data_IF_654933953715
#
_entry.id   IF_654933953715
#
_cell.length_a   1.000
_cell.length_b   1.000
_cell.length_c   1.000
_cell.angle_alpha   90.00
_cell.angle_beta   90.00
_cell.angle_gamma   90.00
#
_symmetry.space_group_name_H-M   'P 1'
#
loop_
_entity.id
_entity.type
_entity.pdbx_description
1 polymer ?
#
# COMPACT_ATOMS: atom_id res chain seq x y z
N UNK A 1 -23.96 42.31 10.25
CA UNK A 1 -22.56 42.16 10.74
C UNK A 1 -22.32 41.10 11.45
N UNK A 2 -21.29 40.82 10.56
CA UNK A 2 -21.23 39.10 11.72
C UNK A 2 -19.65 39.52 12.62
N UNK A 3 -19.61 39.15 13.66
CA UNK A 3 -19.07 39.68 14.37
C UNK A 3 -17.45 38.79 14.44
N UNK A 4 -15.97 39.41 13.67
CA UNK A 4 -15.23 38.06 13.69
C UNK A 4 -14.59 37.44 15.01
N UNK A 5 -14.50 36.40 15.26
CA UNK A 5 -13.93 35.79 16.55
C UNK A 5 -12.93 36.48 17.20
N UNK A 6 -12.75 36.45 18.64
CA UNK A 6 -11.17 37.38 19.25
C UNK A 6 -10.07 36.36 18.66
N UNK A 7 -8.79 37.21 17.95
CA UNK A 7 -7.38 36.17 18.46
C UNK A 7 -7.25 35.19 19.22
N UNK A 8 -6.97 34.20 19.35
CA UNK A 8 -6.22 33.62 20.02
C UNK A 8 -4.65 33.60 20.29
N UNK A 9 -4.55 34.30 21.21
CA UNK A 9 -2.76 34.42 21.60
C UNK A 9 -1.85 32.93 21.42
N UNK A 10 -1.26 32.70 19.94
CA UNK A 10 -1.34 31.27 19.78
C UNK A 10 0.67 31.95 20.40
N UNK A 11 1.26 30.61 21.24
CA UNK A 11 2.58 29.89 20.85
C UNK A 11 3.16 30.25 19.92
N UNK A 12 4.46 30.83 19.98
CA UNK A 12 5.51 31.32 18.71
C UNK A 12 6.13 30.18 18.02
N UNK A 13 5.45 29.11 17.80
CA UNK A 13 5.68 28.11 16.99
C UNK A 13 4.20 27.55 16.24
N UNK A 14 3.47 28.32 16.82
CA UNK A 14 2.39 28.86 15.95
C UNK A 14 1.85 30.31 15.06
N UNK A 15 2.75 31.12 15.54
CA UNK A 15 3.08 32.19 14.95
C UNK A 15 2.99 32.42 13.66
N UNK A 16 4.12 31.40 13.32
CA UNK A 16 4.23 31.20 11.98
C UNK A 16 2.85 30.49 10.85
N UNK A 17 2.07 30.27 11.49
CA UNK A 17 0.94 29.16 11.13
C UNK A 17 0.11 30.40 10.99
N UNK A 18 0.00 31.89 11.17
CA UNK A 18 -1.06 33.04 11.19
C UNK A 18 -0.68 34.01 10.10
N UNK A 19 -0.20 33.69 9.46
CA UNK A 19 -0.25 34.21 7.51
C UNK A 19 -1.38 34.00 7.08
N UNK A 20 -2.31 34.93 6.76
CA UNK A 20 -3.40 34.55 6.02
C UNK A 20 -3.41 33.48 4.83
N UNK A 21 -4.18 32.45 5.30
CA UNK A 21 -4.62 31.50 4.58
C UNK A 21 -5.66 31.27 3.61
N UNK A 22 -4.87 31.61 1.84
CA UNK A 22 -5.73 31.42 1.09
C UNK A 22 -6.34 30.48 0.51
N UNK A 23 -7.38 30.50 -0.33
CA UNK A 23 -8.02 29.06 -1.04
C UNK A 23 -6.72 28.95 -1.91
N UNK A 24 -6.14 29.92 -2.54
CA UNK A 24 -5.64 29.63 -3.28
C UNK A 24 -3.58 29.06 -2.72
N UNK A 25 -3.87 28.98 -1.81
CA UNK A 25 -2.47 28.63 -1.26
C UNK A 25 -2.50 27.28 -1.29
N UNK A 26 -1.41 26.81 -1.29
CA UNK A 26 -0.52 24.96 -1.60
C UNK A 26 -0.04 24.21 -0.84
N UNK A 27 -0.58 23.53 -0.02
CA UNK A 27 0.19 22.58 0.91
C UNK A 27 1.24 21.86 0.15
N UNK A 28 2.49 21.65 0.80
CA UNK A 28 2.88 20.54 0.21
C UNK A 28 3.36 19.59 1.10
N UNK A 29 3.25 18.22 1.03
CA UNK A 29 3.96 17.27 1.59
C UNK A 29 5.21 16.40 1.17
N UNK A 30 6.13 16.74 1.97
CA UNK A 30 7.53 16.22 1.92
C UNK A 30 7.70 15.14 2.53
N UNK A 31 7.45 13.87 2.25
CA UNK A 31 7.69 13.07 2.86
C UNK A 31 6.94 11.51 2.28
N UNK A 32 7.46 10.71 3.32
CA UNK A 32 6.70 8.93 2.86
C UNK A 32 4.74 9.14 2.99
N UNK A 33 4.36 7.69 2.91
CA UNK A 33 3.04 7.97 3.27
C UNK A 33 1.75 8.96 3.97
N UNK A 34 2.55 8.16 5.50
CA UNK A 34 1.90 9.36 6.24
C UNK A 34 2.45 10.46 5.88
N UNK A 35 3.30 10.80 5.46
CA UNK A 35 3.09 12.61 5.49
C UNK A 35 1.94 13.15 4.50
N UNK A 36 1.94 12.19 3.05
CA UNK A 36 0.89 12.62 1.85
C UNK A 36 -0.46 12.45 2.48
N UNK A 37 -0.70 11.00 3.25
CA UNK A 37 -1.67 10.91 3.76
C UNK A 37 -2.42 12.28 4.76
N UNK A 38 -1.56 12.29 5.64
CA UNK A 38 -2.05 13.90 6.62
C UNK A 38 -2.31 14.79 5.80
N UNK A 39 -0.71 15.63 5.14
CA UNK A 39 -1.20 16.62 4.67
C UNK A 39 -2.19 16.61 3.40
N UNK A 40 -2.42 15.61 2.63
CA UNK A 40 -3.78 15.45 1.76
C UNK A 40 -5.18 15.35 1.89
N UNK A 41 -5.20 15.01 3.72
CA UNK A 41 -6.43 14.81 4.70
C UNK A 41 -6.66 16.41 4.90
N UNK A 42 -5.47 16.79 5.53
CA UNK A 42 -5.68 18.68 5.85
C UNK A 42 -5.99 19.08 4.77
N UNK A 43 -5.08 19.35 3.99
CA UNK A 43 -5.58 19.90 2.47
C UNK A 43 -7.08 20.09 1.99
N UNK A 44 -8.10 18.35 1.93
CA UNK A 44 -9.14 18.47 2.11
C UNK A 44 -10.06 19.08 2.84
N UNK A 45 -10.08 19.51 3.99
CA UNK A 45 -10.90 19.94 5.06
C UNK A 45 -10.49 21.57 5.16
N UNK A 46 -9.05 22.35 4.86
CA UNK A 46 -8.82 23.36 4.96
C UNK A 46 -9.89 24.06 4.09
N UNK A 47 -10.45 25.17 4.47
CA UNK A 47 -10.88 26.35 3.63
C UNK A 47 -12.09 25.40 2.43
N UNK A 48 -12.43 24.10 2.67
CA UNK A 48 -13.34 23.23 1.60
C UNK A 48 -12.61 22.70 0.83
N UNK A 49 -11.38 22.75 0.51
CA UNK A 49 -10.53 22.66 0.01
C UNK A 49 -8.72 23.56 -0.68
N UNK A 50 -8.03 23.28 -0.22
CA UNK A 50 -6.81 23.87 -1.20
C UNK A 50 -5.73 22.94 -1.51
N UNK A 51 -4.74 23.72 -2.45
CA UNK A 51 -4.26 23.29 -3.77
C UNK A 51 -3.26 22.33 -2.44
N UNK A 52 -2.87 20.59 -3.07
CA UNK A 52 -2.04 20.36 -3.01
C UNK A 52 -1.01 19.80 -3.50
N UNK A 53 0.09 19.43 -3.26
CA UNK A 53 1.46 18.67 -3.72
C UNK A 53 2.13 17.78 -3.04
N UNK A 54 2.67 16.40 -3.64
CA UNK A 54 2.95 15.53 -3.09
C UNK A 54 4.56 15.43 -3.39
N UNK A 55 5.23 15.18 -2.89
CA UNK A 55 6.51 14.90 -2.91
C UNK A 55 6.88 13.32 -2.01
N UNK A 56 7.00 12.29 -2.74
CA UNK A 56 7.16 11.18 -2.15
C UNK A 56 8.26 11.12 -1.58
N UNK A 57 9.18 10.57 -0.45
CA UNK A 57 10.71 10.31 -0.19
C UNK A 57 10.88 9.33 0.01
N UNK A 58 9.83 7.88 0.42
CA UNK A 58 9.86 6.16 -0.21
C UNK A 58 9.35 6.10 -0.87
N UNK A 59 9.90 4.44 -1.08
CA UNK A 59 9.77 4.08 -2.86
C UNK A 59 8.36 3.58 -2.37
N UNK A 60 7.99 2.84 -1.43
CA UNK A 60 6.26 3.20 -1.21
C UNK A 60 5.28 4.49 -1.37
N UNK A 61 5.66 5.39 -0.79
CA UNK A 61 4.94 6.41 -1.31
C UNK A 61 5.00 6.49 -2.76
N UNK A 62 6.52 6.52 -3.75
CA UNK A 62 6.25 6.96 -5.11
C UNK A 62 5.45 5.86 -5.47
N UNK A 63 5.64 4.47 -5.73
CA UNK A 63 4.87 3.39 -6.74
C UNK A 63 3.26 3.61 -5.98
N UNK A 64 2.91 3.75 -4.69
CA UNK A 64 1.56 3.36 -4.16
C UNK A 64 0.92 4.58 -3.55
N UNK A 65 1.02 4.93 -2.33
CA UNK A 65 0.43 5.40 -1.68
C UNK A 65 0.00 7.10 -2.48
N UNK A 66 1.13 7.98 -2.97
CA UNK A 66 1.03 9.10 -4.06
C UNK A 66 -0.31 8.81 -4.76
N UNK A 67 -0.38 7.71 -5.72
CA UNK A 67 -1.84 7.81 -6.25
C UNK A 67 -2.79 7.26 -6.07
N UNK A 68 -4.12 8.10 -6.64
CA UNK A 68 -5.12 7.42 -5.98
C UNK A 68 -5.94 8.41 -5.25
N UNK A 69 -5.49 9.10 -4.53
CA UNK A 69 -6.31 10.24 -3.74
C UNK A 69 -6.93 9.87 -2.28
N UNK A 70 -6.51 8.70 -2.06
CA UNK A 70 -6.65 7.93 -0.59
C UNK A 70 -5.56 8.92 0.68
N UNK A 71 -6.40 9.44 1.13
CA UNK A 71 -5.64 10.37 2.52
C UNK A 71 -6.70 10.51 3.43
N UNK A 72 -6.08 10.51 5.03
CA UNK A 72 -6.49 9.97 6.24
C UNK A 72 -5.37 10.16 7.22
N UNK A 73 -5.97 9.97 8.24
CA UNK A 73 -5.00 9.75 9.91
C UNK A 73 -5.69 8.62 10.81
N UNK A 74 -4.55 8.25 11.39
CA UNK A 74 -4.35 7.19 12.21
C UNK A 74 -5.45 7.20 13.32
N UNK A 75 -6.48 6.66 14.15
CA UNK A 75 -7.13 6.66 15.06
C UNK A 75 -6.37 5.68 16.31
N UNK A 76 -7.29 5.71 17.53
CA UNK A 76 -6.88 4.51 18.42
C UNK A 76 -7.14 3.45 18.12
N UNK A 77 -8.61 3.29 17.21
CA UNK A 77 -9.06 1.99 16.95
C UNK A 77 -8.53 1.50 15.64
N UNK A 78 -7.82 2.20 14.97
CA UNK A 78 -7.18 1.69 13.32
C UNK A 78 -6.55 2.55 13.04
N UNK A 79 -5.33 2.10 11.41
CA UNK A 79 -5.14 2.81 10.93
C UNK A 79 -6.06 3.39 9.62
N UNK A 80 -6.02 4.73 9.26
CA UNK A 80 -6.83 5.38 7.83
C UNK A 80 -8.28 5.51 8.62
N UNK A 81 -8.86 5.34 9.13
CA UNK A 81 -10.51 5.30 9.84
C UNK A 81 -11.15 6.71 9.22
N UNK A 82 -10.48 7.53 9.65
CA UNK A 82 -10.51 8.86 8.98
C UNK A 82 -10.08 9.72 8.15
N UNK A 83 -10.80 9.89 6.98
CA UNK A 83 -10.39 10.62 5.87
C UNK A 83 -10.68 10.71 4.78
N UNK A 84 -10.57 10.92 3.88
CA UNK A 84 -11.25 11.44 2.27
C UNK A 84 -10.37 11.07 1.20
N UNK A 85 -10.90 10.93 -0.19
CA UNK A 85 -10.48 10.75 -1.61
C UNK A 85 -9.99 12.44 -1.69
N UNK A 86 -9.14 12.55 -1.59
CA UNK A 86 -9.03 13.77 -2.29
C UNK A 86 -7.60 13.99 -3.49
N UNK A 87 -7.23 14.34 -4.32
CA UNK A 87 -6.52 14.22 -5.56
C UNK A 87 -5.32 15.09 -5.44
N UNK A 88 -3.53 14.75 -5.74
CA UNK A 88 -2.94 15.79 -5.52
C UNK A 88 -3.15 16.50 -6.85
N UNK A 89 -3.44 17.74 -6.80
CA UNK A 89 -2.80 19.03 -7.82
C UNK A 89 -0.98 17.91 -8.56
N UNK A 90 -0.43 17.70 -8.06
CA UNK A 90 0.79 17.39 -8.84
C UNK A 90 1.62 16.01 -8.00
N UNK A 91 2.25 15.19 -8.17
CA UNK A 91 2.81 14.29 -7.54
C UNK A 91 4.21 14.19 -8.35
N UNK A 92 5.22 14.86 -7.47
CA UNK A 92 6.73 15.17 -8.23
C UNK A 92 7.09 13.92 -7.72
N UNK A 93 7.76 12.48 -7.86
CA UNK A 93 8.70 11.40 -7.48
C UNK A 93 10.17 11.46 -8.16
N UNK A 94 11.02 12.59 -7.05
CA UNK A 94 12.18 12.40 -7.72
C UNK A 94 13.10 11.42 -6.90
N UNK A 95 13.54 10.34 -7.80
CA UNK A 95 13.92 8.92 -7.79
C UNK A 95 15.52 9.29 -6.83
N UNK A 96 15.63 10.31 -6.46
CA UNK A 96 16.99 10.76 -5.88
C UNK A 96 17.07 10.94 -4.34
N UNK A 97 15.90 11.23 -4.40
CA UNK A 97 15.23 10.79 -2.64
C UNK A 97 15.46 9.36 -2.13
N UNK A 98 15.16 7.98 -2.86
CA UNK A 98 15.82 7.12 -2.60
C UNK A 98 17.55 6.16 -2.01
N UNK A 99 18.00 7.17 -2.15
CA UNK A 99 19.40 7.09 -2.17
C UNK A 99 19.83 6.97 -0.49
N UNK A 100 19.06 7.69 0.42
CA UNK A 100 18.85 7.76 1.83
C UNK A 100 17.57 7.17 2.49
N UNK A 101 16.88 6.20 1.42
CA UNK A 101 16.20 5.28 2.16
C UNK A 101 17.18 3.63 2.56
N UNK A 102 16.31 3.55 3.79
CA UNK A 102 17.14 2.11 4.12
C UNK A 102 16.60 1.07 3.19
N UNK A 103 17.50 -0.07 3.12
CA UNK A 103 16.93 -1.41 2.43
C UNK A 103 16.18 -1.89 2.86
N UNK A 104 15.68 -2.01 4.23
CA UNK A 104 14.42 -2.40 4.73
C UNK A 104 12.87 -2.00 4.11
N UNK A 105 13.24 -0.58 4.31
CA UNK A 105 12.22 0.33 3.41
C UNK A 105 12.14 -0.22 2.06
N UNK A 106 13.24 0.19 1.28
CA UNK A 106 12.87 -0.17 -0.24
C UNK A 106 12.54 -1.52 -0.28
N UNK A 107 12.92 -2.77 0.44
CA UNK A 107 12.01 -3.57 0.25
C UNK A 107 10.66 -3.74 0.34
N UNK A 108 10.39 -2.91 1.71
CA UNK A 108 8.95 -2.62 1.72
C UNK A 108 8.04 -1.82 0.51
N UNK A 109 8.79 -1.02 0.18
CA UNK A 109 8.08 -0.37 -1.21
C UNK A 109 8.03 -1.81 -2.60
N UNK A 110 9.32 -2.34 -2.36
CA UNK A 110 9.55 -3.25 -3.93
C UNK A 110 8.08 -4.17 -3.44
N UNK A 111 7.85 -4.42 -2.83
CA UNK A 111 6.80 -5.48 -2.79
C UNK A 111 5.28 -4.82 -3.30
N UNK A 112 5.07 -3.81 -3.21
CA UNK A 112 3.84 -3.24 -3.95
C UNK A 112 4.52 -3.11 -5.59
N UNK A 113 5.44 -3.43 -5.90
CA UNK A 113 5.86 -3.11 -7.70
C UNK A 113 6.07 -3.95 -8.15
N UNK A 114 6.27 -5.48 -7.29
CA UNK A 114 5.84 -6.95 -7.47
C UNK A 114 4.51 -6.85 -7.81
N UNK A 115 3.77 -6.83 -7.03
CA UNK A 115 2.14 -6.95 -6.81
C UNK A 115 1.60 -6.07 -8.38
N UNK A 116 2.09 -5.61 -8.79
CA UNK A 116 1.52 -5.06 -9.97
C UNK A 116 2.22 -5.73 -11.13
N UNK A 117 3.12 -6.18 -10.84
CA UNK A 117 3.59 -6.98 -12.40
C UNK A 117 2.83 -8.01 -12.56
N UNK A 118 2.70 -8.89 -10.65
CA UNK A 118 1.62 -10.05 -10.76
C UNK A 118 0.23 -10.11 -11.17
N UNK A 119 -0.94 -9.25 -10.79
CA UNK A 119 -1.75 -8.87 -10.56
C UNK A 119 -2.36 -8.37 -12.50
N UNK A 120 -1.66 -7.55 -12.96
CA UNK A 120 -2.41 -6.86 -14.13
C UNK A 120 -0.97 -6.70 -15.30
N UNK A 121 0.11 -7.01 -14.67
CA UNK A 121 1.13 -6.60 -16.15
C UNK A 121 2.27 -7.66 -15.77
N UNK A 122 1.85 -8.82 -17.17
CA UNK A 122 3.15 -9.66 -17.03
C UNK A 122 4.28 -9.07 -17.55
N UNK A 123 4.50 -8.20 -18.56
CA UNK A 123 5.68 -7.67 -19.28
C UNK A 123 6.30 -7.59 -17.98
N UNK A 124 5.84 -6.73 -17.12
CA UNK A 124 6.39 -5.79 -15.93
C UNK A 124 6.84 -6.95 -15.28
N UNK A 125 6.21 -7.79 -14.39
CA UNK A 125 6.94 -9.45 -13.76
C UNK A 125 8.29 -9.86 -14.43
N UNK A 126 7.73 -9.97 -15.80
CA UNK A 126 8.93 -10.78 -16.32
C UNK A 126 10.55 -9.86 -16.38
N UNK A 127 10.00 -8.55 -16.60
CA UNK A 127 11.15 -7.12 -16.68
C UNK A 127 11.56 -7.50 -15.29
N UNK A 128 10.95 -7.20 -14.44
CA UNK A 128 11.38 -7.40 -12.98
C UNK A 128 12.69 -8.28 -12.43
N UNK A 129 11.79 -9.48 -12.50
CA UNK A 129 12.82 -10.88 -12.72
C UNK A 129 14.64 -10.54 -13.80
N UNK A 130 13.98 -9.88 -14.74
CA UNK A 130 15.29 -9.67 -15.52
C UNK A 130 16.24 -8.88 -15.18
N UNK A 131 15.57 -8.10 -14.23
CA UNK A 131 16.86 -6.86 -14.03
C UNK A 131 17.04 -6.60 -12.30
N UNK A 132 16.78 -8.30 -11.72
CA UNK A 132 16.43 -8.35 -10.40
C UNK A 132 18.00 -7.55 -9.59
N UNK A 133 19.33 -7.56 -11.00
CA UNK A 133 20.96 -7.25 -10.25
C UNK A 133 21.05 -5.83 -10.01
N UNK A 134 20.18 -5.25 -11.02
CA UNK A 134 20.20 -3.82 -11.43
C UNK A 134 19.48 -2.96 -10.60
N UNK A 135 18.39 -3.53 -10.01
CA UNK A 135 17.44 -3.23 -9.57
C UNK A 135 17.74 -3.60 -7.55
N UNK A 136 18.35 -4.37 -7.43
CA UNK A 136 19.05 -4.29 -5.78
C UNK A 136 19.94 -3.40 -5.34
N UNK A 137 21.00 -2.79 -6.88
CA UNK A 137 21.71 -1.83 -6.85
C UNK A 137 21.24 -0.90 -6.53
N UNK A 138 20.27 -0.66 -6.80
CA UNK A 138 19.41 0.73 -7.15
C UNK A 138 19.83 1.61 -8.18
N UNK A 139 20.28 0.80 -9.44
CA UNK A 139 20.32 2.04 -10.42
C UNK A 139 19.34 2.92 -10.81
N UNK A 140 19.88 4.06 -10.99
CA UNK A 140 18.93 5.07 -11.63
C UNK A 140 17.49 4.78 -12.21
N UNK A 141 18.36 3.88 -13.74
CA UNK A 141 17.72 3.83 -14.50
C UNK A 141 16.26 3.23 -14.16
N UNK A 142 17.14 1.83 -13.82
CA UNK A 142 15.83 0.79 -13.57
C UNK A 142 14.91 1.62 -12.24
N UNK A 143 15.51 2.35 -11.23
CA UNK A 143 14.39 3.21 -10.40
C UNK A 143 13.47 3.56 -10.76
N UNK A 144 13.93 4.66 -11.65
CA UNK A 144 12.86 5.19 -12.84
C UNK A 144 11.83 4.79 -13.64
N UNK A 145 12.10 3.23 -14.08
CA UNK A 145 11.45 2.44 -15.31
C UNK A 145 10.23 2.03 -13.82
N UNK A 146 10.73 1.55 -12.73
CA UNK A 146 9.61 0.63 -11.48
C UNK A 146 8.92 1.97 -10.83
N UNK A 147 9.11 2.79 -10.62
CA UNK A 147 8.27 4.34 -10.41
C UNK A 147 7.27 4.10 -11.22
N UNK A 148 7.54 4.45 -12.87
CA UNK A 148 7.11 4.80 -14.04
C UNK A 148 5.71 3.85 -14.36
N UNK A 149 6.05 2.87 -14.06
CA UNK A 149 5.77 1.29 -14.74
C UNK A 149 4.23 1.02 -13.58
N UNK A 150 4.85 1.53 -12.38
CA UNK A 150 4.09 0.92 -11.14
C UNK A 150 2.88 2.19 -10.88
N UNK A 151 3.32 3.58 -11.08
CA UNK A 151 2.38 4.72 -11.10
C UNK A 151 1.36 4.40 -12.65
N UNK A 152 1.72 4.36 -13.42
CA UNK A 152 0.83 3.72 -14.90
C UNK A 152 -0.29 2.75 -14.77
N UNK A 153 0.31 2.04 -13.87
CA UNK A 153 -0.07 0.21 -13.58
C UNK A 153 -1.80 0.95 -12.30
N UNK A 154 -1.02 1.27 -11.71
CA UNK A 154 -2.05 1.93 -10.49
C UNK A 154 -2.96 2.89 -11.22
N UNK A 155 -2.50 3.68 -11.66
CA UNK A 155 -3.36 4.96 -12.36
C UNK A 155 -4.54 4.76 -13.59
N UNK A 156 -3.97 3.09 -13.97
CA UNK A 156 -5.31 2.36 -15.02
C UNK A 156 -5.84 2.17 -13.93
N UNK A 157 -5.80 1.17 -12.96
CA UNK A 157 -7.05 0.69 -11.88
C UNK A 157 -7.79 1.79 -11.24
N UNK A 158 -7.30 3.02 -10.66
CA UNK A 158 -7.93 4.45 -9.96
C UNK A 158 -8.90 4.60 -10.77
N UNK A 159 -8.53 4.92 -12.04
CA UNK A 159 -8.96 5.85 -13.57
C UNK A 159 -10.32 4.86 -13.72
N UNK A 160 -10.69 3.64 -13.50
CA UNK A 160 -11.98 2.90 -13.69
C UNK A 160 -12.99 2.82 -12.25
N UNK A 161 -11.93 3.07 -11.88
CA UNK A 161 -12.57 2.61 -10.15
C UNK A 161 -12.38 3.75 -8.94
N UNK A 162 -12.16 4.83 -8.92
CA UNK A 162 -12.02 5.69 -7.81
C UNK A 162 -12.27 5.27 -6.30
N UNK A 163 -13.40 5.10 -6.33
CA UNK A 163 -14.03 5.29 -4.55
C UNK A 163 -13.52 3.36 -4.49
N UNK A 164 -12.89 2.64 -5.00
CA UNK A 164 -13.12 1.51 -4.72
C UNK A 164 -14.36 0.75 -4.13
N UNK A 165 -15.05 0.51 -5.31
CA UNK A 165 -15.97 -0.34 -5.32
C UNK A 165 -15.96 -1.29 -5.88
N UNK A 166 -15.42 -1.82 -6.84
CA UNK A 166 -15.03 -3.04 -7.82
C UNK A 166 -13.53 -3.47 -8.42
N UNK A 167 -12.83 -2.93 -9.44
CA UNK A 167 -11.68 -3.26 -9.70
C UNK A 167 -10.62 -2.90 -9.12
N UNK A 168 -10.72 -1.61 -8.19
CA UNK A 168 -9.31 -1.42 -7.71
C UNK A 168 -9.42 -2.64 -6.49
N UNK A 169 -10.05 -3.15 -5.64
CA UNK A 169 -10.47 -4.72 -5.20
C UNK A 169 -8.94 -5.09 -5.38
N UNK A 170 -8.28 -5.29 -6.46
CA UNK A 170 -7.41 -6.23 -6.94
C UNK A 170 -5.74 -5.61 -6.07
N UNK A 171 -5.99 -4.61 -6.33
CA UNK A 171 -4.86 -4.09 -5.15
C UNK A 171 -4.66 -4.35 -4.20
N UNK A 172 -5.56 -5.34 -3.53
CA UNK A 172 -5.34 -5.72 -2.35
C UNK A 172 -4.73 -7.29 -2.35
N UNK A 173 -4.31 -7.55 -3.54
CA UNK A 173 -3.57 -8.42 -3.49
C UNK A 173 -2.59 -8.88 -2.45
N UNK A 174 -2.49 -9.91 -1.78
CA UNK A 174 -1.96 -10.30 -0.23
C UNK A 174 -2.11 -9.30 0.72
N UNK A 175 -2.76 -8.08 0.90
CA UNK A 175 -3.42 -7.58 1.30
C UNK A 175 -3.75 -8.01 2.82
N UNK A 176 -4.72 -8.97 2.35
CA UNK A 176 -5.57 -9.59 3.32
C UNK A 176 -4.92 -10.13 4.63
N UNK A 177 -3.90 -11.16 3.79
CA UNK A 177 -3.46 -12.00 4.65
C UNK A 177 -2.40 -10.86 5.30
N UNK A 178 -1.34 -9.90 4.55
CA UNK A 178 -0.50 -8.92 4.78
C UNK A 178 -1.47 -7.97 6.49
N UNK A 179 -2.55 -7.53 6.23
CA UNK A 179 -3.17 -6.94 7.28
C UNK A 179 -3.30 -7.43 8.54
N UNK A 180 -4.19 -8.77 8.78
CA UNK A 180 -4.21 -9.78 9.74
C UNK A 180 -3.01 -10.16 10.19
N UNK A 181 -1.24 -10.16 9.55
CA UNK A 181 0.22 -10.25 10.29
C UNK A 181 -0.02 -8.60 10.71
N UNK A 182 -0.12 -7.65 10.41
CA UNK A 182 0.06 -6.22 10.88
C UNK A 182 -0.72 -6.26 11.89
N UNK A 183 -2.10 -6.50 12.23
CA UNK A 183 -3.13 -6.66 13.28
C UNK A 183 -2.59 -7.74 14.50
N UNK A 184 -2.43 -8.87 14.19
CA UNK A 184 -1.97 -9.93 15.30
C UNK A 184 -0.35 -9.06 15.99
N UNK A 185 0.26 -8.35 15.03
CA UNK A 185 1.87 -7.98 15.60
C UNK A 185 1.45 -6.85 16.31
N UNK A 186 0.04 -6.24 16.39
CA UNK A 186 -0.37 -5.03 17.22
C UNK A 186 0.51 -3.89 16.66
N UNK A 187 0.91 -3.72 15.24
CA UNK A 187 0.90 -2.63 14.01
C UNK A 187 2.33 -2.17 14.61
N UNK A 188 3.50 -3.55 15.36
CA UNK A 188 4.48 -2.75 15.78
C UNK A 188 5.58 -2.67 14.50
N UNK A 189 6.45 -1.95 14.86
CA UNK A 189 7.79 -2.00 13.82
C UNK A 189 8.58 -2.99 13.76
N UNK A 190 8.66 -4.24 14.38
CA UNK A 190 8.86 -5.17 14.49
C UNK A 190 8.64 -6.19 12.96
N UNK A 191 7.08 -5.82 12.43
CA UNK A 191 7.23 -5.82 11.05
C UNK A 191 6.60 -4.98 10.07
N UNK A 192 7.18 -4.54 9.52
CA UNK A 192 6.62 -3.11 8.75
C UNK A 192 5.67 -3.55 7.88
N UNK A 193 4.87 -2.57 7.36
CA UNK A 193 3.40 -3.11 5.90
C UNK A 193 4.01 -3.92 4.67
N UNK A 194 4.67 -3.29 4.11
CA UNK A 194 5.44 -4.38 2.67
C UNK A 194 5.56 -5.34 3.31
N UNK A 195 6.87 -5.69 3.77
CA UNK A 195 6.71 -6.97 4.77
C UNK A 195 5.61 -7.86 5.02
N UNK A 196 4.36 -7.31 5.62
CA UNK A 196 3.86 -8.16 5.87
C UNK A 196 3.00 -8.55 4.43
N UNK A 197 2.92 -7.48 3.60
CA UNK A 197 2.08 -7.92 2.21
C UNK A 197 2.94 -8.55 1.49
N UNK A 198 4.37 -8.21 1.40
CA UNK A 198 5.16 -9.79 0.76
C UNK A 198 5.05 -10.86 1.10
N UNK A 199 4.82 -11.30 2.43
CA UNK A 199 4.59 -12.33 3.13
C UNK A 199 3.04 -12.80 2.28
N UNK A 200 2.02 -11.95 2.26
CA UNK A 200 0.92 -12.10 2.21
C UNK A 200 0.44 -12.33 0.61
N UNK A 201 1.82 -11.81 -0.25
CA UNK A 201 1.68 -12.13 -1.23
C UNK A 201 1.96 -13.82 -1.92
N UNK A 202 2.72 -14.29 -1.06
CA UNK A 202 3.02 -15.52 -1.09
C UNK A 202 2.30 -16.81 -0.56
N UNK A 203 1.82 -16.26 0.86
CA UNK A 203 0.29 -16.74 0.88
C UNK A 203 -0.79 -16.50 -0.10
N UNK A 204 -1.21 -15.68 -0.92
CA UNK A 204 -2.22 -15.88 -1.54
C UNK A 204 -1.69 -16.58 -3.22
N UNK A 205 -0.25 -16.77 -3.66
CA UNK A 205 0.07 -17.46 -4.28
C UNK A 205 -0.18 -19.07 -4.42
N UNK A 206 0.22 -19.02 -3.16
CA UNK A 206 0.01 -20.51 -2.58
C UNK A 206 -1.30 -20.94 -2.30
N UNK A 207 -2.02 -20.16 -2.17
CA UNK A 207 -3.59 -20.53 -2.37
C UNK A 207 -4.36 -20.67 -3.47
N UNK A 208 -3.36 -19.66 -4.32
CA UNK A 208 -4.12 -19.50 -5.85
C UNK A 208 -3.65 -21.14 -6.84
N UNK A 209 -2.41 -21.37 -6.00
CA UNK A 209 -1.69 -23.20 -6.48
C UNK A 209 -2.82 -24.11 -6.06
N UNK A 210 -3.02 -24.10 -4.56
CA UNK A 210 -4.07 -25.16 -4.16
C UNK A 210 -5.60 -25.26 -4.71
N UNK A 211 -6.02 -23.93 -4.83
CA UNK A 211 -7.36 -23.99 -5.60
C UNK A 211 -7.22 -24.08 -7.28
N UNK A 212 -5.88 -24.60 -7.74
CA UNK A 212 -5.43 -24.71 -8.88
C UNK A 212 -5.42 -24.32 -10.12
N UNK A 213 -5.64 -22.63 -9.49
CA UNK A 213 -5.69 -21.28 -10.40
C UNK A 213 -4.33 -20.97 -11.10
N UNK A 214 -3.06 -21.82 -10.68
CA UNK A 214 -1.79 -21.37 -11.31
C UNK A 214 -0.91 -22.64 -11.12
N UNK A 215 -0.31 -22.60 -11.85
CA UNK A 215 1.06 -24.10 -12.00
C UNK A 215 2.35 -23.53 -11.62
N UNK A 216 2.71 -24.94 -11.02
CA UNK A 216 3.78 -25.11 -9.68
C UNK A 216 4.98 -24.15 -9.94
N UNK A 217 5.14 -24.07 -11.15
CA UNK A 217 6.20 -22.98 -12.49
C UNK A 217 5.98 -21.67 -11.95
N UNK A 218 4.82 -21.20 -11.83
CA UNK A 218 4.28 -19.92 -11.65
C UNK A 218 4.86 -19.51 -9.61
N UNK A 219 4.65 -20.52 -9.20
CA UNK A 219 4.64 -20.45 -7.62
C UNK A 219 6.25 -20.34 -7.56
N UNK A 220 6.74 -21.38 -8.09
CA UNK A 220 8.23 -21.42 -8.27
C UNK A 220 8.88 -19.83 -8.54
N UNK A 221 8.68 -19.26 -9.36
CA UNK A 221 9.52 -18.45 -10.45
C UNK A 221 9.07 -17.39 -9.44
N UNK A 222 7.92 -16.62 -8.94
CA UNK A 222 7.80 -15.96 -7.96
C UNK A 222 8.61 -16.47 -6.46
N UNK A 223 8.81 -17.32 -5.70
CA UNK A 223 9.60 -17.56 -4.74
C UNK A 223 10.65 -17.33 -4.70
N UNK A 224 11.63 -17.82 -5.88
CA UNK A 224 12.96 -17.88 -6.24
C UNK A 224 13.06 -15.51 -7.13
N UNK A 225 12.27 -15.22 -7.10
CA UNK A 225 12.37 -13.74 -7.55
C UNK A 225 12.60 -13.12 -6.09
N UNK A 226 11.31 -13.80 -5.03
CA UNK A 226 11.46 -13.07 -3.97
C UNK A 226 12.85 -13.35 -3.01
N UNK A 227 13.43 -14.68 -3.18
CA UNK A 227 14.56 -14.73 -2.60
C UNK A 227 15.75 -14.28 -2.97
N UNK A 228 15.84 -14.05 -4.68
CA UNK A 228 16.80 -13.20 -5.19
C UNK A 228 16.72 -11.71 -4.70
N UNK A 229 15.37 -11.27 -4.36
CA UNK A 229 15.79 -9.90 -4.07
C UNK A 229 15.51 -9.40 -2.41
N UNK A 230 15.33 -10.57 -1.98
CA UNK A 230 15.71 -10.41 0.06
C UNK A 230 14.02 -10.42 0.31
N UNK A 231 13.36 -10.30 -0.59
CA UNK A 231 11.73 -9.88 -0.07
C UNK A 231 11.69 -10.97 1.64
N UNK A 232 10.94 -10.57 2.12
CA UNK A 232 10.20 -11.15 3.52
C UNK A 232 9.27 -12.22 2.83
N UNK A 233 9.88 -13.51 3.58
CA UNK A 233 8.73 -14.50 2.55
C UNK A 233 8.40 -15.16 3.79
N UNK A 234 8.54 -15.17 5.06
CA UNK A 234 8.11 -15.91 6.03
C UNK A 234 7.17 -15.12 7.69
N UNK A 235 6.49 -15.18 8.42
CA UNK A 235 6.14 -14.50 9.79
C UNK A 235 7.42 -14.73 10.74
N UNK A 236 7.82 -13.84 11.09
CA UNK A 236 8.27 -14.20 12.47
C UNK A 236 8.23 -15.35 13.30
N UNK A 237 9.40 -15.94 13.23
CA UNK A 237 9.02 -16.90 14.72
C UNK A 237 8.27 -16.85 15.75
N UNK A 238 8.79 -15.43 16.54
CA UNK A 238 8.46 -14.54 17.64
C UNK A 238 6.65 -14.50 17.82
N UNK A 239 6.25 -14.55 16.27
CA UNK A 239 5.26 -13.80 15.89
C UNK A 239 4.52 -14.97 15.56
N UNK A 240 5.22 -16.35 15.20
CA UNK A 240 3.94 -17.49 14.61
C UNK A 240 3.88 -17.94 15.66
N UNK A 241 4.98 -18.33 16.67
CA UNK A 241 4.39 -19.20 17.94
C UNK A 241 3.18 -18.71 18.62
N UNK A 242 2.40 -17.03 18.26
CA UNK A 242 1.42 -16.81 19.17
C UNK A 242 0.24 -16.93 18.58
N UNK A 243 0.48 -17.27 16.94
CA UNK A 243 -0.52 -17.31 15.89
C UNK A 243 -1.27 -18.41 16.08
N UNK A 244 -2.33 -18.90 16.03
CA UNK A 244 -3.45 -20.40 16.05
C UNK A 244 -3.86 -19.91 14.39
N UNK A 245 -4.60 -20.84 14.38
CA UNK A 245 -5.11 -20.41 12.53
C UNK A 245 -6.43 -19.83 12.79
N UNK A 246 -7.53 -20.13 13.95
CA UNK A 246 -8.55 -19.37 14.01
C UNK A 246 -8.71 -17.77 14.60
N UNK A 247 -7.48 -17.53 15.22
CA UNK A 247 -6.84 -15.96 15.18
C UNK A 247 -6.17 -15.06 14.36
N UNK A 248 -6.06 -15.83 12.90
CA UNK A 248 -5.92 -15.18 11.84
C UNK A 248 -6.86 -15.38 11.05
N UNK A 249 -7.68 -16.32 11.27
CA UNK A 249 -8.47 -15.98 9.84
C UNK A 249 -9.65 -15.27 11.19
N UNK A 250 -9.85 -14.95 12.24
CA UNK A 250 -10.44 -13.86 12.87
C UNK A 250 -10.18 -12.30 12.20
N UNK A 251 -8.87 -12.35 12.36
CA UNK A 251 -8.01 -10.83 12.11
C UNK A 251 -8.23 -10.24 10.50
N UNK A 252 -8.08 -11.81 9.73
CA UNK A 252 -8.96 -11.32 8.36
C UNK A 252 -10.18 -11.16 8.19
N UNK A 253 -10.81 -11.78 8.91
CA UNK A 253 -12.58 -11.36 9.05
C UNK A 253 -12.43 -9.78 9.51
N UNK A 254 -11.91 -9.23 10.05
CA UNK A 254 -12.01 -7.96 11.19
C UNK A 254 -11.78 -6.74 10.42
N UNK A 255 -10.61 -7.55 9.54
CA UNK A 255 -10.03 -6.14 8.67
C UNK A 255 -11.05 -5.53 7.45
N UNK A 256 -11.93 -6.22 7.07
CA UNK A 256 -13.27 -5.80 6.01
C UNK A 256 -14.58 -5.67 6.90
N UNK A 257 -15.16 -4.84 6.39
CA UNK A 257 -16.66 -4.33 6.84
C UNK A 257 -17.40 -5.68 5.81
N UNK A 258 -17.66 -7.07 6.71
CA UNK A 258 -18.37 -8.07 6.40
C UNK A 258 -19.96 -7.45 5.59
N UNK A 259 -19.89 -7.43 4.57
CA UNK A 259 -21.18 -7.74 4.01
C UNK A 259 -21.35 -9.10 3.76
N UNK A 260 -22.53 -9.76 4.43
CA UNK A 260 -23.08 -11.26 4.68
C UNK A 260 -22.13 -12.69 4.67
N UNK A 261 -21.08 -12.11 6.06
CA UNK A 261 -20.22 -13.14 6.12
C UNK A 261 -19.22 -13.84 5.37
N UNK A 262 -18.95 -12.92 4.15
CA UNK A 262 -18.18 -13.77 3.61
C UNK A 262 -17.08 -13.17 3.03
N UNK A 263 -15.79 -14.00 3.12
CA UNK A 263 -14.49 -13.42 3.03
C UNK A 263 -13.99 -13.21 1.13
N UNK A 264 -14.05 -12.14 1.17
CA UNK A 264 -13.26 -11.99 -0.46
C UNK A 264 -11.88 -11.76 -0.75
N UNK A 265 -11.23 -12.49 -1.51
CA UNK A 265 -9.59 -13.35 -1.55
C UNK A 265 -9.48 -12.63 -2.82
N UNK A 266 -7.76 -11.57 -3.24
CA UNK A 266 -7.75 -11.63 -4.16
C UNK A 266 -6.47 -12.74 -5.01
N UNK A 267 -6.93 -13.86 -5.79
CA UNK A 267 -5.91 -14.85 -6.02
C UNK A 267 -5.73 -14.81 -7.62
N UNK A 268 -4.59 -15.35 -8.03
CA UNK A 268 -3.71 -15.06 -9.11
C UNK A 268 -4.27 -16.59 -9.70
N UNK A 269 -4.87 -15.93 -11.17
CA UNK A 269 -5.40 -16.84 -12.42
C UNK A 269 -4.11 -17.03 -13.36
N UNK A 270 -3.28 -15.83 -13.44
CA UNK A 270 -1.69 -16.20 -13.75
C UNK A 270 -1.15 -14.96 -13.89
N UNK A 271 -0.12 -14.78 -13.99
CA UNK A 271 0.87 -14.10 -14.09
C UNK A 271 0.30 -12.78 -14.83
N UNK A 272 0.13 -11.53 -14.18
CA UNK A 272 -0.34 -10.30 -14.91
C UNK A 272 -1.95 -10.51 -14.92
N UNK A 273 -2.94 -11.51 -14.26
CA UNK A 273 -4.14 -11.83 -14.18
C UNK A 273 -4.64 -12.09 -12.65
N UNK A 274 -5.17 -11.10 -11.69
CA UNK A 274 -5.66 -11.15 -10.52
C UNK A 274 -7.06 -10.91 -10.84
N UNK A 275 -7.49 -12.01 -10.15
CA UNK A 275 -9.44 -12.31 -9.38
C UNK A 275 -9.55 -12.00 -8.52
N UNK A 276 -10.87 -11.51 -8.17
CA UNK A 276 -11.54 -11.40 -6.79
C UNK A 276 -12.60 -13.25 -6.61
N UNK A 277 -11.41 -14.10 -6.30
CA UNK A 277 -12.20 -15.15 -5.40
C UNK A 277 -13.75 -15.17 -4.49
N UNK A 278 -14.59 -15.57 -4.82
CA UNK A 278 -15.76 -15.07 -3.95
C UNK A 278 -15.94 -15.85 -2.70
N UNK A 279 -15.85 -15.67 -1.89
CA UNK A 279 -16.44 -16.03 -0.49
C UNK A 279 -16.11 -17.36 0.00
N UNK A 280 -15.25 -17.86 1.01
CA UNK A 280 -14.99 -18.67 1.60
C UNK A 280 -16.36 -18.45 2.74
N UNK A 281 -17.21 -18.97 3.14
CA UNK A 281 -18.36 -18.93 4.03
C UNK A 281 -17.57 -20.00 5.21
N UNK A 282 -16.85 -21.20 5.09
CA UNK A 282 -16.59 -22.30 5.85
C UNK A 282 -14.77 -22.38 5.29
N UNK A 283 -13.72 -21.95 5.93
CA UNK A 283 -12.67 -22.29 5.84
C UNK A 283 -12.22 -23.51 6.73
N UNK A 284 -13.05 -24.72 5.97
CA UNK A 284 -11.99 -25.90 6.80
C UNK A 284 -10.91 -26.34 6.49
N UNK A 285 -9.70 -25.48 7.34
CA UNK A 285 -8.38 -26.13 6.98
C UNK A 285 -8.57 -28.16 7.31
N UNK A 286 -8.02 -28.15 5.86
CA UNK A 286 -7.45 -29.48 6.44
C UNK A 286 -6.63 -30.22 7.68
N UNK A 287 -7.42 -30.77 8.48
CA UNK A 287 -6.56 -31.60 9.58
C UNK A 287 -5.12 -32.00 9.42
#
# INVERSE_FOLDING_TARGET
>A
MIRRPPRSTLSSSSAASDVYKRQDDTLIAFGGGVIGDIVGFTASITLRGVNFIQIPTTLLAQVDSSVGGKTGINTKDGKNLIGTFFQPNLVLADVSLLRSLSHREFLAGYAEVIKYGLIMDKSFFNWLVKNERGISKREVKYIIEIVFRSCKNKAKIVNKDENEKNIRALLNFGHTFGHAIESLNNYKKSIIHGEAVSVGILMAIELSLLEGKIKKEIEEKVKAHFHQMQLKSSIPNKLKSKISVPKFINAMQSDKKITDNTLNLILLNKVGNAIIAVSYTHLTLPT
#
